data_IF_962730838825
#
_entry.id   IF_962730838825
#
_cell.length_a   1.000
_cell.length_b   1.000
_cell.length_c   1.000
_cell.angle_alpha   90.00
_cell.angle_beta   90.00
_cell.angle_gamma   90.00
#
_symmetry.space_group_name_H-M   'P 1'
#
loop_
_entity.id
_entity.type
_entity.pdbx_description
1 polymer ?
#
# COMPACT_ATOMS: atom_id res chain seq x y z
N UNK A 1 -68.40 5.24 -34.76
CA UNK A 1 -67.61 5.39 -33.98
C UNK A 1 -66.45 5.16 -33.96
N UNK A 2 -65.74 6.33 -33.38
CA UNK A 2 -64.00 6.36 -33.95
C UNK A 2 -63.32 6.16 -32.91
N UNK A 3 -62.07 5.61 -33.01
CA UNK A 3 -61.40 5.08 -31.95
C UNK A 3 -60.83 6.45 -31.11
N UNK A 4 -60.57 6.44 -30.43
CA UNK A 4 -59.62 7.64 -29.16
C UNK A 4 -57.92 7.30 -29.72
N UNK A 5 -57.71 8.63 -30.97
CA UNK A 5 -56.15 8.59 -31.13
C UNK A 5 -55.42 9.03 -29.71
N UNK A 6 -54.47 8.65 -29.15
CA UNK A 6 -53.40 8.42 -28.15
C UNK A 6 -52.81 9.37 -28.72
N UNK A 7 -52.51 10.19 -27.88
CA UNK A 7 -52.04 11.96 -28.14
C UNK A 7 -50.39 11.93 -28.33
N UNK A 8 -49.73 11.93 -29.35
CA UNK A 8 -48.17 11.85 -28.93
C UNK A 8 -47.67 13.10 -28.07
N UNK A 9 -48.35 13.78 -27.50
CA UNK A 9 -48.18 14.63 -26.47
C UNK A 9 -47.52 13.72 -24.88
N UNK A 10 -47.96 12.83 -24.52
CA UNK A 10 -47.50 12.31 -23.67
C UNK A 10 -46.07 12.05 -23.52
N UNK A 11 -45.09 11.86 -24.40
CA UNK A 11 -43.75 11.09 -24.32
C UNK A 11 -42.18 12.14 -24.31
N UNK A 12 -42.73 13.30 -24.15
CA UNK A 12 -41.06 14.05 -23.99
C UNK A 12 -41.42 14.56 -22.04
N UNK A 13 -41.99 13.53 -21.32
CA UNK A 13 -41.70 13.70 -19.54
C UNK A 13 -40.99 12.75 -19.13
N UNK A 14 -41.08 11.42 -19.53
CA UNK A 14 -40.19 9.79 -19.49
C UNK A 14 -38.85 10.67 -19.95
N UNK A 15 -38.46 11.44 -21.14
CA UNK A 15 -37.41 11.43 -21.44
C UNK A 15 -36.25 12.15 -21.22
N UNK A 16 -37.07 13.53 -20.50
CA UNK A 16 -36.62 14.28 -20.21
C UNK A 16 -35.93 13.64 -18.28
N UNK A 17 -36.95 12.94 -17.52
CA UNK A 17 -36.46 12.14 -16.39
C UNK A 17 -35.60 11.60 -16.54
N UNK A 18 -35.78 10.67 -17.98
CA UNK A 18 -34.21 10.19 -17.89
C UNK A 18 -32.81 10.24 -18.03
N UNK A 19 -33.17 12.02 -19.08
CA UNK A 19 -31.77 12.91 -19.22
C UNK A 19 -31.40 13.24 -17.67
N UNK A 20 -31.97 13.50 -17.09
CA UNK A 20 -32.21 14.62 -15.38
C UNK A 20 -31.06 13.60 -14.78
N UNK A 21 -31.60 12.05 -14.82
CA UNK A 21 -30.21 11.67 -13.75
C UNK A 21 -29.13 11.29 -14.53
N UNK A 22 -28.73 11.13 -15.72
CA UNK A 22 -27.74 11.64 -16.06
C UNK A 22 -26.95 12.76 -16.44
N UNK A 23 -27.61 13.56 -15.80
CA UNK A 23 -26.86 15.13 -15.79
C UNK A 23 -25.67 14.50 -15.36
N UNK A 24 -24.70 16.11 -15.97
CA UNK A 24 -23.10 16.15 -15.01
C UNK A 24 -23.08 16.07 -13.69
N UNK A 25 -24.12 16.56 -12.98
CA UNK A 25 -24.28 17.17 -11.23
C UNK A 25 -24.14 15.50 -10.99
N UNK A 26 -25.00 14.74 -11.17
CA UNK A 26 -25.55 13.53 -10.86
C UNK A 26 -24.30 12.54 -10.95
N UNK A 27 -23.77 12.48 -11.91
CA UNK A 27 -22.38 11.73 -12.30
C UNK A 27 -21.81 12.35 -11.25
N UNK A 28 -20.43 14.09 -10.42
CA UNK A 28 -19.46 13.82 -10.26
C UNK A 28 -20.17 13.70 -8.95
N UNK A 29 -21.32 13.80 -8.16
CA UNK A 29 -21.88 13.45 -6.80
C UNK A 29 -21.94 12.15 -6.47
N UNK A 30 -21.97 10.86 -7.30
CA UNK A 30 -21.76 9.72 -7.28
C UNK A 30 -20.20 9.44 -7.68
N UNK A 31 -19.67 10.19 -8.22
CA UNK A 31 -18.35 10.16 -8.31
C UNK A 31 -17.80 10.66 -7.17
N UNK A 32 -18.00 11.52 -6.44
CA UNK A 32 -17.40 12.01 -5.22
C UNK A 32 -18.00 11.20 -4.10
N UNK A 33 -19.21 10.12 -3.92
CA UNK A 33 -19.42 9.60 -3.02
C UNK A 33 -18.44 7.98 -3.11
N UNK A 34 -18.14 7.68 -4.46
CA UNK A 34 -17.13 6.48 -4.88
C UNK A 34 -16.35 6.64 -3.99
N UNK A 35 -15.41 7.80 -4.53
CA UNK A 35 -14.04 8.14 -3.89
C UNK A 35 -13.74 8.46 -2.10
N UNK A 36 -14.93 8.95 -1.77
CA UNK A 36 -15.35 8.89 -0.09
C UNK A 36 -15.68 7.29 -0.04
N UNK A 37 -16.33 6.73 -0.32
CA UNK A 37 -16.28 5.30 0.12
C UNK A 37 -14.72 4.38 -0.20
N UNK A 38 -14.31 4.55 -1.11
CA UNK A 38 -12.72 3.84 -1.40
C UNK A 38 -11.68 4.25 -1.07
N UNK A 39 -11.59 5.66 -0.28
CA UNK A 39 -10.94 5.91 0.87
C UNK A 39 -10.99 5.59 2.02
N UNK A 40 -12.80 5.39 3.13
CA UNK A 40 -12.94 4.43 3.99
C UNK A 40 -12.65 3.33 3.83
N UNK A 41 -12.70 2.81 2.85
CA UNK A 41 -12.25 0.93 2.93
C UNK A 41 -10.87 1.31 2.69
N UNK A 42 -10.07 1.54 1.69
CA UNK A 42 -8.86 1.82 1.98
C UNK A 42 -7.73 2.28 3.38
N UNK A 43 -8.81 3.17 4.02
CA UNK A 43 -8.40 3.36 5.59
C UNK A 43 -8.25 2.13 6.44
N UNK A 44 -9.84 1.79 6.64
CA UNK A 44 -10.15 0.36 7.41
C UNK A 44 -9.29 -0.45 7.33
N UNK A 45 -8.72 -0.68 5.93
CA UNK A 45 -7.84 -1.94 5.27
C UNK A 45 -6.34 -1.76 6.18
N UNK A 46 -5.95 -0.24 5.86
CA UNK A 46 -4.97 -0.09 5.92
C UNK A 46 -4.38 -0.03 7.92
N UNK A 47 -5.61 0.61 8.23
CA UNK A 47 -5.37 0.19 9.77
C UNK A 47 -5.67 -1.17 10.48
N UNK A 48 -6.28 -2.24 9.55
CA UNK A 48 -6.73 -3.69 10.14
C UNK A 48 -5.46 -4.00 9.94
N UNK A 49 -4.46 -4.29 8.56
CA UNK A 49 -3.18 -4.33 8.30
C UNK A 49 -2.21 -4.27 9.21
N UNK A 50 -1.89 -3.00 10.14
CA UNK A 50 -1.24 -2.21 10.60
C UNK A 50 -1.59 -2.63 12.64
N UNK A 51 -2.85 -3.16 12.77
CA UNK A 51 -3.11 -3.29 13.73
C UNK A 51 -2.26 -5.07 13.69
N UNK A 52 -2.79 -5.62 12.84
CA UNK A 52 -2.41 -7.24 12.70
C UNK A 52 -0.72 -7.15 12.82
N UNK A 53 -0.11 -6.21 12.52
CA UNK A 53 1.17 -6.48 12.20
C UNK A 53 1.36 -6.29 14.12
N UNK A 54 0.86 -5.01 14.41
CA UNK A 54 1.21 -4.94 15.88
C UNK A 54 0.90 -5.55 16.67
N UNK A 55 -0.34 -6.73 16.42
CA UNK A 55 -0.67 -7.50 17.54
C UNK A 55 -0.13 -8.60 17.31
N UNK A 56 0.80 -8.58 16.07
CA UNK A 56 1.24 -10.66 16.04
C UNK A 56 1.95 -11.04 17.31
N UNK A 57 1.95 -12.12 17.29
CA UNK A 57 2.28 -12.98 18.40
C UNK A 57 2.78 -14.51 17.32
N UNK A 58 3.86 -15.03 18.13
CA UNK A 58 4.69 -16.44 16.85
C UNK A 58 3.88 -17.37 17.11
N UNK A 59 3.51 -17.43 18.26
CA UNK A 59 2.19 -18.82 18.52
C UNK A 59 0.86 -18.64 18.06
N UNK A 60 0.60 -17.77 16.94
CA UNK A 60 -0.91 -17.59 16.68
C UNK A 60 -0.51 -19.21 15.71
N UNK A 61 -1.92 -19.58 14.97
CA UNK A 61 -1.89 -20.29 14.10
C UNK A 61 -1.65 -19.75 12.87
N UNK A 62 -0.91 -19.69 12.34
CA UNK A 62 -0.19 -18.75 10.63
C UNK A 62 0.01 -20.20 9.69
N UNK A 63 0.77 -19.75 8.88
CA UNK A 63 1.62 -20.93 7.81
C UNK A 63 2.66 -21.09 8.23
N UNK A 64 3.34 -20.70 9.62
CA UNK A 64 4.78 -21.04 9.72
C UNK A 64 4.33 -21.63 11.08
N UNK A 65 3.50 -21.58 11.70
CA UNK A 65 3.10 -21.89 12.89
C UNK A 65 1.62 -22.36 12.76
N UNK A 66 1.96 -23.92 13.20
CA UNK A 66 1.17 -25.02 13.03
C UNK A 66 0.51 -25.26 14.74
N UNK A 67 -1.03 -24.66 15.02
CA UNK A 67 -1.26 -24.94 16.30
C UNK A 67 -2.93 -24.77 16.43
N UNK A 68 -3.24 -25.36 17.70
CA UNK A 68 -4.72 -25.45 18.02
C UNK A 68 -5.13 -24.41 18.88
N UNK A 69 -4.79 -23.19 19.28
CA UNK A 69 -4.83 -22.19 20.27
C UNK A 69 -5.37 -21.24 19.01
N UNK A 70 -6.58 -20.55 20.11
CA UNK A 70 -7.47 -19.49 19.81
C UNK A 70 -6.67 -18.16 18.81
N UNK A 71 -6.42 -17.25 17.59
CA UNK A 71 -5.24 -16.76 17.03
C UNK A 71 -5.35 -15.42 18.50
N UNK A 72 -4.18 -14.72 18.69
CA UNK A 72 -4.35 -13.89 19.99
C UNK A 72 -4.05 -11.93 19.25
N UNK A 73 -4.01 -11.92 17.74
CA UNK A 73 -4.04 -11.30 16.64
C UNK A 73 -5.48 -10.48 17.24
N UNK A 74 -5.48 -9.07 16.96
CA UNK A 74 -6.98 -8.15 16.97
C UNK A 74 -7.50 -8.29 16.06
N UNK A 75 -6.74 -8.13 14.56
CA UNK A 75 -7.08 -8.52 13.11
C UNK A 75 -8.02 -10.08 13.07
N UNK A 76 -7.52 -10.78 14.31
CA UNK A 76 -8.11 -12.50 13.90
C UNK A 76 -7.38 -13.29 13.43
N UNK A 77 -8.25 -13.97 12.77
CA UNK A 77 -7.08 -15.60 12.16
C UNK A 77 -6.41 -15.03 10.43
N UNK A 78 -7.27 -13.85 9.92
CA UNK A 78 -6.60 -13.79 9.00
C UNK A 78 -5.45 -12.27 9.26
N UNK A 79 -5.82 -12.11 10.29
CA UNK A 79 -4.61 -11.08 10.74
C UNK A 79 -3.28 -11.66 10.90
N UNK A 80 -3.38 -12.57 11.78
CA UNK A 80 -2.49 -13.59 12.33
C UNK A 80 -1.83 -14.13 10.85
N UNK A 81 -2.38 -14.83 10.20
CA UNK A 81 -2.06 -15.41 8.96
C UNK A 81 -1.23 -14.47 8.01
N UNK A 82 -1.55 -13.12 7.93
CA UNK A 82 -1.56 -11.74 6.75
C UNK A 82 -0.15 -11.42 7.30
N UNK A 83 -0.03 -11.07 9.06
CA UNK A 83 0.77 -10.44 9.89
C UNK A 83 2.33 -11.63 9.59
N UNK A 84 1.62 -12.49 9.60
CA UNK A 84 2.89 -13.90 10.04
C UNK A 84 3.47 -13.88 8.60
N UNK A 85 2.57 -13.40 7.05
CA UNK A 85 3.44 -13.65 5.80
C UNK A 85 4.34 -12.70 5.23
N UNK A 86 4.32 -11.84 6.03
CA UNK A 86 4.16 -10.10 5.77
C UNK A 86 5.72 -10.24 6.91
N UNK A 87 5.75 -10.58 7.71
CA UNK A 87 6.81 -10.16 8.79
C UNK A 87 8.06 -11.44 8.58
N UNK A 88 7.28 -12.41 8.51
CA UNK A 88 8.58 -13.43 7.70
C UNK A 88 8.98 -12.96 6.34
N UNK A 89 8.32 -12.92 5.56
CA UNK A 89 8.50 -12.22 4.33
C UNK A 89 9.57 -11.36 3.88
N UNK A 90 9.10 -10.05 5.04
CA UNK A 90 9.66 -8.44 4.70
C UNK A 90 10.20 -8.06 5.24
N UNK A 91 9.73 -8.76 7.05
CA UNK A 91 10.11 -8.16 8.13
C UNK A 91 9.47 -6.64 8.18
N UNK A 92 10.08 -6.16 8.99
CA UNK A 92 9.47 -4.81 9.14
C UNK A 92 8.59 -3.84 7.76
N UNK A 93 9.51 -4.01 7.10
CA UNK A 93 9.25 -3.67 5.59
C UNK A 93 7.80 -4.08 5.57
N UNK A 94 7.34 -5.25 5.77
CA UNK A 94 5.99 -5.56 5.95
C UNK A 94 4.73 -4.42 6.20
N UNK A 95 5.01 -3.15 7.14
CA UNK A 95 4.03 -2.16 7.66
C UNK A 95 4.19 -1.09 6.01
N UNK A 96 4.78 -1.43 4.76
CA UNK A 96 4.90 -0.22 4.54
C UNK A 96 3.18 -0.48 3.02
N UNK A 97 2.68 -1.46 3.34
CA UNK A 97 1.43 -2.02 2.21
C UNK A 97 0.20 -1.05 3.12
N UNK A 98 0.47 -1.41 4.41
CA UNK A 98 -0.31 -0.65 5.48
C UNK A 98 -0.23 1.20 5.78
N UNK A 99 0.94 1.56 5.78
CA UNK A 99 1.12 3.08 5.39
C UNK A 99 0.76 3.45 4.06
N UNK A 100 0.80 2.83 3.03
CA UNK A 100 0.77 3.31 1.60
C UNK A 100 -1.00 3.60 1.67
N UNK A 101 -1.62 2.44 2.06
CA UNK A 101 -3.32 2.35 2.19
C UNK A 101 -3.77 3.42 2.56
N UNK A 102 -3.18 3.85 3.74
CA UNK A 102 -3.52 5.08 4.33
C UNK A 102 -3.31 6.38 3.58
N UNK A 103 -2.07 6.43 3.23
CA UNK A 103 -1.47 7.38 1.82
C UNK A 103 -2.52 7.60 0.97
N UNK A 104 -2.89 6.56 0.67
CA UNK A 104 -3.97 6.84 -0.78
C UNK A 104 -5.39 7.17 -0.46
N UNK A 105 -5.93 6.16 1.02
CA UNK A 105 -6.93 6.84 1.52
C UNK A 105 -6.79 8.53 1.37
N UNK A 106 -6.08 8.98 1.84
CA UNK A 106 -5.90 10.22 2.30
C UNK A 106 -6.07 11.03 0.92
N UNK A 107 -5.19 10.57 -0.20
CA UNK A 107 -5.64 11.30 -1.30
C UNK A 107 -6.78 11.43 -1.98
N UNK A 108 -7.43 9.98 -1.77
CA UNK A 108 -8.86 9.85 -1.94
C UNK A 108 -9.90 10.72 -1.51
N UNK A 109 -9.75 10.81 0.39
CA UNK A 109 -10.07 11.81 0.69
C UNK A 109 -10.16 12.95 0.43
N UNK A 110 -9.19 13.76 -0.15
CA UNK A 110 -9.20 14.88 -0.35
C UNK A 110 -9.19 15.05 -2.02
N UNK A 111 -9.75 14.55 -2.56
CA UNK A 111 -10.28 14.33 -4.17
C UNK A 111 -8.89 15.06 -5.04
N UNK A 112 -7.68 14.39 -4.52
CA UNK A 112 -6.48 14.99 -5.40
C UNK A 112 -6.27 13.75 -6.24
N UNK A 113 -7.08 12.81 -6.16
CA UNK A 113 -6.76 11.92 -6.96
C UNK A 113 -5.45 10.81 -6.83
N UNK A 114 -5.79 9.60 -7.49
CA UNK A 114 -4.60 8.67 -7.72
C UNK A 114 -4.31 8.28 -8.78
N UNK A 115 -3.56 9.10 -9.26
CA UNK A 115 -2.57 9.35 -10.71
C UNK A 115 -1.71 8.26 -10.47
N UNK A 116 -1.81 7.61 -12.20
CA UNK A 116 -0.92 6.43 -11.77
C UNK A 116 -0.92 5.47 -11.02
N UNK A 117 -1.90 5.10 -10.91
CA UNK A 117 -2.18 3.95 -9.92
C UNK A 117 -1.85 2.79 -9.88
N UNK A 118 -1.46 1.85 -11.02
CA UNK A 118 -0.53 0.48 -11.27
C UNK A 118 0.63 0.96 -11.13
N UNK A 119 1.57 2.07 -11.35
CA UNK A 119 2.92 2.46 -11.55
C UNK A 119 3.12 2.48 -9.82
N UNK A 120 2.18 3.51 -8.79
CA UNK A 120 2.12 3.38 -6.94
C UNK A 120 1.93 1.69 -6.86
N UNK A 121 1.36 0.86 -7.07
CA UNK A 121 1.19 -0.37 -7.12
C UNK A 121 2.60 -0.85 -7.24
N UNK A 122 2.90 -1.35 -8.72
CA UNK A 122 4.56 -1.41 -8.73
C UNK A 122 5.48 -1.16 -8.08
N UNK A 123 5.51 -0.34 -7.91
CA UNK A 123 6.67 0.91 -6.78
C UNK A 123 6.41 0.02 -5.32
N UNK A 124 5.14 0.13 -5.06
CA UNK A 124 4.78 -0.76 -3.79
C UNK A 124 5.49 -2.00 -3.57
N UNK A 125 5.29 -2.86 -4.71
CA UNK A 125 5.52 -4.53 -4.47
C UNK A 125 7.02 -4.33 -4.90
N UNK A 126 7.36 -3.71 -5.55
CA UNK A 126 8.98 -3.52 -5.93
C UNK A 126 9.99 -2.80 -4.38
N UNK A 127 9.15 -1.71 -3.66
CA UNK A 127 9.58 -1.14 -2.83
C UNK A 127 9.63 -2.15 -1.40
N UNK A 128 9.23 -3.11 -1.34
CA UNK A 128 9.00 -3.80 -0.22
C UNK A 128 10.20 -4.67 0.16
N UNK A 129 10.91 -5.62 -0.86
CA UNK A 129 11.74 -6.35 -0.96
C UNK A 129 12.94 -6.08 -0.79
N UNK A 130 13.42 -4.46 -1.05
CA UNK A 130 14.25 -3.60 -1.37
C UNK A 130 14.42 -2.82 0.49
N UNK A 131 13.31 -2.17 0.81
CA UNK A 131 13.53 -1.66 2.00
C UNK A 131 13.31 -2.95 3.44
N UNK A 132 13.19 -3.91 2.83
CA UNK A 132 13.41 -4.84 3.54
C UNK A 132 14.97 -5.76 3.41
N UNK A 133 15.75 -5.56 2.61
CA UNK A 133 17.23 -5.80 2.38
C UNK A 133 17.82 -4.58 2.95
N UNK A 134 17.33 -3.28 2.91
CA UNK A 134 17.58 -2.17 4.20
C UNK A 134 18.08 -2.17 5.08
N UNK A 135 16.64 -2.81 6.36
CA UNK A 135 16.69 -3.30 7.45
C UNK A 135 17.02 -4.77 7.60
N UNK A 136 17.99 -5.69 7.10
CA UNK A 136 18.82 -6.71 6.97
C UNK A 136 19.95 -5.82 7.43
N UNK A 137 20.84 -4.80 6.60
CA UNK A 137 22.52 -4.25 7.01
C UNK A 137 21.96 -3.30 8.32
N UNK A 138 20.33 -3.17 9.27
CA UNK A 138 20.77 -2.11 10.60
C UNK A 138 20.91 -2.91 11.28
N UNK A 139 21.34 -2.51 12.07
CA UNK A 139 22.43 -3.17 13.70
C UNK A 139 20.75 -3.33 14.44
N UNK A 140 19.78 -4.11 14.59
CA UNK A 140 18.86 -4.32 15.05
C UNK A 140 19.18 -5.71 16.05
N UNK A 141 18.84 -5.49 17.51
CA UNK A 141 18.99 -6.57 18.34
C UNK A 141 18.26 -7.47 17.99
N UNK A 142 19.30 -8.68 18.47
CA UNK A 142 18.82 -10.42 18.49
C UNK A 142 17.53 -10.62 19.49
N UNK A 143 16.55 -11.21 19.40
CA UNK A 143 15.66 -11.29 20.00
C UNK A 143 14.05 -10.84 19.59
N UNK A 144 13.75 -9.85 18.57
CA UNK A 144 12.43 -9.91 17.28
C UNK A 144 11.69 -11.41 17.71
N UNK A 145 10.54 -10.65 17.57
CA UNK A 145 9.40 -11.95 17.79
C UNK A 145 9.36 -12.74 16.24
N UNK A 146 10.43 -12.23 15.40
CA UNK A 146 9.82 -13.16 13.64
C UNK A 146 11.40 -13.21 13.83
N UNK A 147 11.00 -14.55 13.26
CA UNK A 147 11.92 -15.74 13.34
C UNK A 147 13.64 -15.30 12.21
N UNK A 148 12.89 -14.94 10.99
CA UNK A 148 13.29 -14.12 10.04
C UNK A 148 14.12 -12.64 9.78
N UNK A 149 14.48 -12.25 11.34
CA UNK A 149 15.07 -11.27 11.29
C UNK A 149 13.76 -9.99 10.76
N UNK A 150 15.15 -8.78 11.17
CA UNK A 150 14.31 -7.45 10.92
C UNK A 150 13.98 -7.13 9.50
N UNK A 151 14.50 -7.69 8.36
CA UNK A 151 14.68 -7.62 6.86
C UNK A 151 13.26 -9.03 6.32
N UNK A 152 12.87 -9.72 7.14
CA UNK A 152 12.52 -11.34 6.60
C UNK A 152 13.40 -11.51 5.79
N UNK A 153 12.99 -12.88 4.92
CA UNK A 153 13.62 -13.48 4.04
C UNK A 153 13.80 -13.48 3.15
N UNK A 154 13.01 -12.16 2.81
CA UNK A 154 12.94 -10.99 0.89
C UNK A 154 14.31 -10.36 1.43
N UNK A 155 14.60 -10.05 2.51
CA UNK A 155 15.63 -8.83 2.23
C UNK A 155 17.02 -9.56 2.58
N UNK A 156 17.04 -10.57 3.21
CA UNK A 156 17.83 -11.44 3.55
C UNK A 156 18.53 -12.40 1.57
N UNK A 157 17.68 -12.14 1.29
CA UNK A 157 18.00 -12.39 -0.16
C UNK A 157 18.29 -11.56 -1.30
N UNK A 158 17.73 -10.24 -0.88
CA UNK A 158 17.86 -9.43 -1.87
C UNK A 158 19.02 -8.89 -1.91
N UNK A 159 19.41 -8.66 -0.07
CA UNK A 159 20.52 -7.77 0.24
C UNK A 159 21.93 -8.74 -0.55
N UNK A 160 21.67 -10.12 0.01
CA UNK A 160 22.86 -11.09 -0.63
C UNK A 160 22.78 -10.83 -1.78
N UNK A 161 22.33 -10.78 -2.91
CA UNK A 161 21.96 -10.70 -4.01
C UNK A 161 23.00 -9.42 -4.73
N UNK A 162 22.49 -8.42 -3.94
CA UNK A 162 22.89 -7.15 -4.26
C UNK A 162 24.61 -7.21 -4.27
N UNK A 163 24.82 -7.44 -3.01
CA UNK A 163 25.93 -7.48 -2.50
C UNK A 163 27.00 -8.41 -3.09
N UNK A 164 26.91 -9.72 -3.80
CA UNK A 164 27.35 -10.40 -4.44
C UNK A 164 27.98 -10.08 -5.79
N UNK A 165 26.58 -9.62 -5.93
CA UNK A 165 26.41 -9.16 -8.25
C UNK A 165 27.72 -7.79 -7.77
N UNK A 166 27.55 -6.76 -7.11
CA UNK A 166 28.14 -5.43 -7.01
C UNK A 166 29.33 -5.58 -6.86
N UNK A 167 30.04 -6.61 -5.95
CA UNK A 167 31.36 -7.21 -5.60
C UNK A 167 31.83 -7.89 -6.88
N UNK A 168 31.21 -8.49 -7.53
CA UNK A 168 31.40 -9.31 -9.08
C UNK A 168 32.22 -8.60 -10.21
N UNK A 169 30.92 -7.48 -10.27
CA UNK A 169 31.50 -6.35 -11.14
C UNK A 169 32.07 -5.03 -11.00
N UNK A 170 32.15 -4.70 -9.76
CA UNK A 170 32.46 -3.52 -8.88
C UNK A 170 33.97 -3.57 -8.11
N UNK A 171 34.69 -5.14 -8.12
CA UNK A 171 35.57 -5.22 -7.25
C UNK A 171 35.34 -4.87 -5.49
N UNK A 172 36.44 -4.54 -5.22
CA UNK A 172 36.18 -4.34 -3.51
C UNK A 172 35.87 -3.55 -3.07
N UNK A 173 35.09 -2.47 -3.93
CA UNK A 173 34.24 -1.15 -3.70
C UNK A 173 33.05 -1.55 -3.78
N UNK A 174 32.40 -2.95 -4.49
CA UNK A 174 31.51 -3.00 -5.27
C UNK A 174 30.12 -3.57 -4.16
N UNK A 175 30.45 -3.56 -2.50
CA UNK A 175 29.20 -4.04 -1.51
C UNK A 175 28.93 -2.23 -1.09
N UNK A 176 29.82 -1.93 -1.18
CA UNK A 176 29.51 -0.15 -0.78
C UNK A 176 28.47 0.47 -2.05
N UNK A 177 29.12 0.54 -2.96
CA UNK A 177 28.17 0.97 -4.17
C UNK A 177 26.51 0.24 -4.48
N UNK A 178 26.35 -1.10 -3.89
CA UNK A 178 25.35 -1.40 -4.08
C UNK A 178 24.51 -1.39 -3.02
N UNK A 179 24.87 -0.97 -2.01
CA UNK A 179 24.47 -0.88 -0.98
C UNK A 179 23.91 0.78 -0.89
N UNK A 180 24.37 1.85 -1.93
CA UNK A 180 24.05 3.00 -1.51
C UNK A 180 23.36 2.73 -2.74
N UNK A 181 23.29 2.19 -3.49
CA UNK A 181 22.36 1.96 -5.53
C UNK A 181 21.00 1.56 -4.08
N UNK A 182 20.96 0.48 -3.73
CA UNK A 182 19.79 -0.06 -3.05
C UNK A 182 19.26 0.17 -1.95
N UNK A 183 19.46 1.63 -1.28
CA UNK A 183 19.09 2.18 -0.34
C UNK A 183 18.30 3.44 -0.94
N UNK A 184 19.25 3.88 -2.27
CA UNK A 184 18.68 5.07 -3.34
C UNK A 184 17.03 4.84 -3.65
N UNK A 185 17.18 3.77 -4.31
CA UNK A 185 16.24 3.07 -5.22
C UNK A 185 14.90 2.66 -4.22
N UNK A 186 15.39 1.67 -3.05
CA UNK A 186 14.49 1.42 -1.97
C UNK A 186 13.95 2.97 -1.85
N UNK A 187 14.35 4.13 -1.28
CA UNK A 187 13.73 5.10 -0.69
C UNK A 187 12.92 5.88 -1.47
N UNK A 188 13.38 5.85 -2.95
CA UNK A 188 12.70 6.56 -4.25
C UNK A 188 11.08 5.52 -4.74
N UNK A 189 11.65 4.23 -4.50
CA UNK A 189 9.65 3.06 -4.70
C UNK A 189 9.05 3.73 -2.87
N UNK A 190 9.60 3.41 -2.27
CA UNK A 190 8.89 3.70 -1.29
C UNK A 190 8.21 4.81 -1.37
N UNK A 191 8.67 6.42 -1.72
CA UNK A 191 8.18 7.71 -1.73
C UNK A 191 7.20 7.74 -3.21
N UNK A 192 7.55 6.82 -4.05
CA UNK A 192 6.61 6.38 -5.39
C UNK A 192 5.47 5.85 -4.95
N UNK A 193 5.39 4.88 -3.71
CA UNK A 193 4.17 4.17 -3.35
C UNK A 193 3.70 4.75 -2.42
N UNK A 194 3.87 5.44 -1.59
CA UNK A 194 3.15 6.56 -0.76
C UNK A 194 2.32 7.56 -1.62
N UNK A 195 3.05 7.90 -2.20
CA UNK A 195 2.18 9.21 -3.08
C UNK A 195 2.91 10.48 -3.07
N UNK A 196 4.38 10.64 -2.30
CA UNK A 196 4.89 11.63 -1.77
C UNK A 196 5.11 11.99 -3.06
N UNK A 197 4.59 13.66 -4.07
CA UNK A 197 4.86 13.99 -5.61
C UNK A 197 6.06 14.46 -4.96
N UNK A 198 6.99 14.73 -6.37
CA UNK A 198 8.57 15.50 -5.93
C UNK A 198 8.43 16.87 -5.57
N UNK A 199 6.80 17.43 -5.43
CA UNK A 199 6.36 19.07 -5.40
C UNK A 199 6.30 18.89 -3.58
N UNK A 200 6.07 18.18 -3.07
CA UNK A 200 5.77 17.81 -1.73
C UNK A 200 7.30 18.35 -1.12
N UNK A 201 7.97 17.57 -1.71
CA UNK A 201 9.53 17.57 -1.15
C UNK A 201 10.25 18.75 -1.07
N UNK A 202 9.87 19.41 -1.80
CA UNK A 202 10.31 21.29 -2.35
C UNK A 202 9.50 21.93 -1.66
N UNK A 203 8.30 21.59 -1.11
CA UNK A 203 7.69 22.48 0.14
C UNK A 203 7.80 22.50 1.72
N UNK A 204 8.57 21.03 1.82
CA UNK A 204 9.32 20.41 3.10
C UNK A 204 10.32 21.29 3.48
N UNK A 205 11.35 20.94 2.18
CA UNK A 205 12.61 21.80 1.98
C UNK A 205 12.65 23.56 2.65
N UNK A 206 10.95 24.08 2.26
CA UNK A 206 11.29 25.62 2.60
C UNK A 206 10.28 25.84 3.63
N UNK A 207 9.70 25.16 4.33
CA UNK A 207 8.92 25.18 5.39
C UNK A 207 10.45 25.05 6.76
N UNK A 208 11.35 23.91 6.52
CA UNK A 208 12.00 23.94 6.89
C UNK A 208 13.29 25.11 6.98
N UNK A 209 13.36 25.81 6.08
CA UNK A 209 14.11 27.01 6.33
C UNK A 209 13.92 28.50 6.31
N UNK A 210 11.84 28.78 7.07
CA UNK A 210 11.50 29.66 7.38
C UNK A 210 11.26 29.85 8.59
#
# INVERSE_FOLDING_TARGET
MPAPRLSAADRPAATARLRRFASPAVKAAMRRRLYELLALLAALAGLGLLVALASYDPADPSLSTATTRAPANLAGPMGAMLSDLLLQGFGWAGALPGLALLGWAWRLGSHRGLGLFPARLAALLAAMPLLAALLTMAPIPAGLPVQAGAGGAAGAMVHGAVAHQAAALLGPFGGVIGDVALVALALALAAAALGLSPGEWLGLGRAARA
#
